data_IF_596701736312
#
_entry.id   IF_596701736312
#
_cell.length_a   1.000
_cell.length_b   1.000
_cell.length_c   1.000
_cell.angle_alpha   90.00
_cell.angle_beta   90.00
_cell.angle_gamma   90.00
#
_symmetry.space_group_name_H-M   'P 1'
#
loop_
_entity.id
_entity.type
_entity.pdbx_description
1 polymer ?
#
# COMPACT_ATOMS: atom_id res chain seq x y z
N UNK A 1 -28.55 9.78 39.56
CA UNK A 1 -27.20 8.94 38.69
C UNK A 1 -27.79 8.46 37.48
N UNK A 2 -28.28 9.49 36.46
CA UNK A 2 -28.89 9.00 35.23
C UNK A 2 -28.35 9.87 34.05
N UNK A 3 -27.74 11.08 34.17
CA UNK A 3 -26.74 12.19 32.95
C UNK A 3 -25.58 11.08 32.32
N UNK A 4 -24.97 10.72 33.23
CA UNK A 4 -23.47 10.20 32.91
C UNK A 4 -24.18 8.89 32.00
N UNK A 5 -24.34 8.03 31.86
CA UNK A 5 -24.35 6.80 31.60
C UNK A 5 -25.40 7.43 29.78
N UNK A 6 -25.44 8.43 29.78
CA UNK A 6 -26.25 8.47 28.42
C UNK A 6 -25.22 9.04 27.25
N UNK A 7 -24.45 10.11 28.05
CA UNK A 7 -23.44 10.67 27.05
C UNK A 7 -22.00 9.37 26.95
N UNK A 8 -22.25 8.54 27.41
CA UNK A 8 -21.22 7.15 26.97
C UNK A 8 -21.97 6.75 25.65
N UNK A 9 -22.83 6.38 25.72
CA UNK A 9 -23.37 5.81 25.06
C UNK A 9 -23.53 6.70 23.85
N UNK A 10 -24.01 8.07 23.21
CA UNK A 10 -23.59 8.51 22.41
C UNK A 10 -22.16 8.63 21.46
N UNK A 11 -21.61 9.10 22.60
CA UNK A 11 -20.12 9.06 22.25
C UNK A 11 -19.13 7.56 21.80
N UNK A 12 -19.74 6.45 22.48
CA UNK A 12 -19.45 4.90 21.73
C UNK A 12 -20.06 5.21 20.40
N UNK A 13 -21.45 5.67 20.25
CA UNK A 13 -21.99 5.65 19.20
C UNK A 13 -21.25 6.15 17.73
N UNK A 14 -20.59 7.45 18.29
CA UNK A 14 -19.97 8.87 17.57
C UNK A 14 -18.79 7.82 16.96
N UNK A 15 -18.06 7.22 17.85
CA UNK A 15 -16.64 6.45 17.48
C UNK A 15 -16.78 5.39 16.89
N UNK A 16 -18.49 4.51 16.40
CA UNK A 16 -18.91 3.40 15.96
C UNK A 16 -18.91 4.02 13.82
N UNK A 17 -19.19 5.11 13.89
CA UNK A 17 -19.58 5.46 12.58
C UNK A 17 -18.62 5.83 11.29
N UNK A 18 -18.30 5.11 10.51
CA UNK A 18 -17.56 5.41 9.59
C UNK A 18 -17.50 6.30 8.99
N UNK A 19 -16.17 7.02 8.98
CA UNK A 19 -15.57 8.44 8.03
C UNK A 19 -15.86 8.09 7.03
N UNK A 20 -16.49 9.53 5.99
CA UNK A 20 -16.19 9.16 4.47
C UNK A 20 -15.25 10.21 4.08
N UNK A 21 -14.85 9.40 2.96
CA UNK A 21 -13.67 9.92 2.30
C UNK A 21 -13.96 11.16 1.56
N UNK A 22 -12.82 12.66 1.59
CA UNK A 22 -13.39 13.25 0.40
C UNK A 22 -12.39 13.27 -0.29
N UNK A 23 -12.28 12.36 -1.78
CA UNK A 23 -10.90 12.72 -2.39
C UNK A 23 -10.85 13.84 -3.31
N UNK A 24 -11.72 14.69 -3.89
CA UNK A 24 -11.69 16.37 -4.12
C UNK A 24 -10.97 17.31 -2.75
N UNK A 25 -11.00 17.29 -1.93
CA UNK A 25 -10.10 18.04 -0.88
C UNK A 25 -8.62 17.59 -0.78
N UNK A 26 -8.69 15.90 -0.76
CA UNK A 26 -7.28 15.00 -0.86
C UNK A 26 -6.39 15.13 -1.81
N UNK A 27 -6.78 15.16 -3.20
CA UNK A 27 -6.51 15.71 -4.74
C UNK A 27 -5.72 17.39 -4.56
N UNK A 28 -6.33 18.47 -4.03
CA UNK A 28 -5.78 19.99 -3.92
C UNK A 28 -4.19 19.39 -3.28
N UNK A 29 -4.04 18.29 -2.56
CA UNK A 29 -2.75 18.11 -1.90
C UNK A 29 -1.32 17.42 -2.95
N UNK A 30 -1.92 17.19 -4.48
CA UNK A 30 -1.21 16.76 -5.15
C UNK A 30 -0.84 17.85 -6.38
N UNK A 31 -1.22 18.99 -6.24
CA UNK A 31 -1.10 19.87 -6.86
C UNK A 31 -0.36 20.82 -6.78
N UNK A 32 0.69 20.62 -8.36
CA UNK A 32 1.77 20.84 -8.22
C UNK A 32 2.00 22.97 -8.61
N UNK A 33 3.28 23.41 -7.71
CA UNK A 33 3.47 24.64 -8.26
C UNK A 33 4.35 24.89 -9.81
N UNK A 34 4.48 25.47 -10.44
CA UNK A 34 4.84 25.71 -11.45
C UNK A 34 6.00 25.51 -11.76
N UNK A 35 7.06 25.86 -10.49
CA UNK A 35 8.69 26.10 -10.42
C UNK A 35 9.17 24.54 -9.48
N UNK A 36 8.00 23.97 -9.27
CA UNK A 36 8.31 22.82 -8.39
C UNK A 36 9.36 21.92 -9.26
N UNK A 37 10.59 20.85 -8.60
CA UNK A 37 11.20 20.26 -8.80
C UNK A 37 11.05 18.82 -8.37
N UNK A 38 11.69 17.72 -8.92
CA UNK A 38 11.22 16.30 -9.17
C UNK A 38 11.54 15.79 -7.45
N UNK A 39 12.54 16.77 -6.36
CA UNK A 39 12.84 16.20 -5.11
C UNK A 39 11.69 16.56 -4.16
N UNK A 40 10.97 17.47 -4.55
CA UNK A 40 10.01 17.61 -3.55
C UNK A 40 8.37 16.35 -3.45
N UNK A 41 8.85 16.13 -4.94
CA UNK A 41 7.71 14.76 -4.83
C UNK A 41 8.28 13.46 -4.47
N UNK A 42 9.15 13.36 -3.87
CA UNK A 42 10.30 12.41 -3.00
C UNK A 42 10.35 11.09 -3.98
N UNK A 43 10.73 10.40 -3.52
CA UNK A 43 11.54 9.15 -4.02
C UNK A 43 10.73 7.65 -3.43
N UNK A 44 9.87 6.88 -4.29
CA UNK A 44 8.95 5.71 -3.71
C UNK A 44 10.88 4.33 -4.23
N UNK A 45 11.04 3.45 -2.77
CA UNK A 45 11.58 2.44 -3.45
C UNK A 45 10.72 1.16 -3.06
N UNK A 46 10.81 0.69 -4.68
CA UNK A 46 10.19 -0.77 -4.56
C UNK A 46 10.35 -1.96 -4.31
N UNK A 47 10.40 -2.83 -3.04
CA UNK A 47 11.27 -3.98 -3.17
C UNK A 47 10.43 -5.40 -3.63
N UNK A 48 10.71 -5.77 -4.76
CA UNK A 48 9.66 -7.19 -4.63
C UNK A 48 10.38 -7.67 -6.23
N UNK A 49 9.24 -8.24 -6.61
CA UNK A 49 9.56 -8.91 -8.08
C UNK A 49 10.72 -9.96 -8.25
N UNK A 50 10.51 -11.17 -6.93
CA UNK A 50 11.28 -12.42 -6.94
C UNK A 50 11.46 -13.04 -8.36
N UNK A 51 12.44 -14.22 -8.37
CA UNK A 51 11.95 -15.05 -9.91
C UNK A 51 10.59 -16.05 -9.85
N UNK A 52 9.84 -15.49 -10.82
CA UNK A 52 8.96 -16.04 -11.36
C UNK A 52 7.79 -14.79 -10.72
N UNK A 53 7.73 -13.42 -10.32
CA UNK A 53 7.44 -12.46 -9.79
C UNK A 53 7.25 -11.28 -10.22
N UNK A 54 8.28 -10.60 -11.12
CA UNK A 54 8.74 -9.91 -11.68
C UNK A 54 7.69 -8.72 -12.07
N UNK A 55 6.95 -9.38 -12.72
CA UNK A 55 5.17 -8.00 -12.78
C UNK A 55 4.78 -7.31 -11.80
N UNK A 56 4.83 -8.02 -10.58
CA UNK A 56 4.38 -7.40 -9.23
C UNK A 56 4.56 -6.26 -8.56
N UNK A 57 6.15 -6.12 -8.71
CA UNK A 57 7.59 -5.21 -8.45
C UNK A 57 7.02 -4.25 -9.53
N UNK A 58 6.87 -4.30 -10.62
CA UNK A 58 6.85 -3.36 -11.82
C UNK A 58 5.71 -2.56 -12.09
N UNK A 59 4.67 -3.52 -11.83
CA UNK A 59 2.78 -3.16 -11.96
C UNK A 59 3.25 -2.05 -10.56
N UNK A 60 3.48 -2.38 -9.28
CA UNK A 60 3.77 -0.98 -8.11
C UNK A 60 4.65 0.03 -8.64
N UNK A 61 5.76 -0.20 -9.01
CA UNK A 61 6.74 1.16 -9.25
C UNK A 61 5.89 1.80 -10.78
N UNK A 62 5.37 1.05 -11.93
CA UNK A 62 4.85 1.64 -13.02
C UNK A 62 3.64 2.88 -12.18
N UNK A 63 2.71 2.58 -11.03
CA UNK A 63 1.81 2.79 -10.07
C UNK A 63 2.43 4.23 -9.60
N UNK A 64 3.38 4.54 -8.78
CA UNK A 64 4.16 5.23 -8.12
C UNK A 64 4.29 6.08 -9.39
N UNK A 65 5.17 5.74 -10.08
CA UNK A 65 5.39 7.14 -11.64
C UNK A 65 4.44 7.30 -11.77
N UNK A 66 2.68 6.80 -12.38
CA UNK A 66 1.88 7.38 -12.67
C UNK A 66 1.01 8.11 -11.71
N UNK A 67 1.10 8.25 -10.56
CA UNK A 67 0.96 8.54 -9.14
C UNK A 67 1.77 9.93 -8.82
N UNK A 68 2.34 10.43 -9.86
CA UNK A 68 3.51 11.34 -9.76
C UNK A 68 4.07 11.29 -8.42
N UNK A 69 4.75 10.21 -8.13
CA UNK A 69 6.17 10.07 -7.53
C UNK A 69 7.71 10.63 -8.43
N UNK A 70 7.99 11.69 -7.63
CA UNK A 70 9.29 12.24 -8.38
C UNK A 70 10.32 11.64 -8.71
N UNK A 71 10.77 10.65 -7.95
CA UNK A 71 11.71 9.76 -8.68
C UNK A 71 11.49 8.60 -7.90
N UNK A 72 11.40 6.85 -8.40
CA UNK A 72 10.84 5.79 -8.71
C UNK A 72 12.55 4.71 -8.60
N UNK A 73 12.09 3.65 -7.99
CA UNK A 73 13.51 2.96 -8.05
C UNK A 73 12.74 1.66 -7.86
N UNK A 74 13.15 0.94 -8.81
CA UNK A 74 12.26 -1.17 -8.21
C UNK A 74 13.63 -1.42 -7.57
N UNK A 75 13.82 -2.19 -6.60
CA UNK A 75 14.71 -2.66 -6.47
C UNK A 75 14.57 -4.50 -6.52
N UNK A 76 14.83 -5.52 -7.39
CA UNK A 76 14.24 -6.74 -7.83
C UNK A 76 15.58 -7.64 -8.16
N UNK A 77 15.20 -8.67 -8.77
CA UNK A 77 16.39 -9.86 -9.23
C UNK A 77 17.07 -9.74 -10.08
N UNK A 78 18.22 -9.58 -10.56
CA UNK A 78 18.84 -8.67 -12.25
C UNK A 78 18.50 -9.38 -13.02
N UNK A 79 17.87 -10.60 -12.95
CA UNK A 79 17.56 -11.43 -13.72
C UNK A 79 15.55 -11.02 -14.94
N UNK A 80 15.36 -9.51 -13.90
CA UNK A 80 14.38 -8.95 -14.01
C UNK A 80 14.76 -7.13 -14.79
N UNK A 81 15.96 -7.13 -14.69
CA UNK A 81 16.52 -5.52 -14.75
C UNK A 81 16.02 -5.37 -16.37
N UNK A 82 16.59 -6.01 -16.98
CA UNK A 82 15.80 -5.71 -18.93
C UNK A 82 14.78 -5.74 -19.14
N UNK A 83 13.94 -6.38 -18.77
CA UNK A 83 12.15 -6.62 -18.77
C UNK A 83 12.02 -5.57 -18.58
N UNK A 84 12.51 -4.82 -17.03
CA UNK A 84 12.25 -3.95 -16.89
C UNK A 84 11.84 -2.76 -17.37
N UNK A 85 13.10 -2.05 -17.44
CA UNK A 85 13.74 -1.26 -18.69
C UNK A 85 12.80 -1.12 -19.78
N UNK A 86 12.51 -2.72 -20.62
CA UNK A 86 11.38 -2.53 -21.83
C UNK A 86 10.11 -1.64 -21.27
N UNK A 87 9.15 -1.96 -20.09
CA UNK A 87 8.48 -2.03 -19.51
C UNK A 87 7.74 -0.77 -19.27
N UNK A 88 8.86 -0.02 -18.12
CA UNK A 88 9.06 1.42 -17.55
C UNK A 88 10.28 1.75 -17.81
N UNK A 89 10.92 2.60 -18.88
CA UNK A 89 12.06 3.25 -18.78
C UNK A 89 12.16 4.21 -17.50
N UNK A 90 11.05 4.44 -17.33
CA UNK A 90 10.74 5.99 -15.78
C UNK A 90 11.13 5.26 -14.80
N UNK A 91 11.35 3.80 -14.51
CA UNK A 91 11.92 3.12 -13.60
C UNK A 91 13.35 3.24 -13.05
N UNK A 92 13.74 3.40 -11.98
CA UNK A 92 15.43 3.36 -12.04
C UNK A 92 15.64 1.91 -11.04
N UNK A 93 15.63 0.82 -12.30
CA UNK A 93 15.74 -0.52 -11.74
C UNK A 93 17.16 -0.75 -11.38
N UNK A 94 16.94 -1.41 -9.92
CA UNK A 94 18.61 -1.62 -8.87
C UNK A 94 18.13 -2.95 -8.73
N UNK A 95 19.40 -4.08 -9.97
CA UNK A 95 19.65 -5.19 -9.53
C UNK A 95 19.79 -6.00 -7.96
N UNK A 96 19.26 -6.19 -7.31
CA UNK A 96 19.36 -7.11 -6.03
C UNK A 96 19.30 -8.54 -5.79
N UNK A 97 20.40 -9.28 -5.71
CA UNK A 97 20.50 -10.17 -5.53
C UNK A 97 20.63 -11.18 -4.16
N UNK A 98 21.04 -9.97 -2.99
CA UNK A 98 21.43 -10.40 -1.97
C UNK A 98 20.70 -9.25 -0.56
N UNK A 99 20.52 -9.48 0.50
CA UNK A 99 20.44 -8.57 1.42
C UNK A 99 21.56 -7.27 1.52
N UNK A 100 23.23 -7.59 1.57
CA UNK A 100 23.85 -6.74 1.23
C UNK A 100 24.27 -5.92 -0.09
N UNK A 101 23.67 -6.11 -0.95
CA UNK A 101 23.07 -5.08 -2.24
C UNK A 101 22.21 -4.73 -2.39
N UNK A 102 20.83 -4.35 -1.65
CA UNK A 102 20.07 -3.71 -0.85
C UNK A 102 20.17 -2.76 -0.09
N UNK A 103 21.05 -2.68 0.49
CA UNK A 103 21.63 -1.36 1.65
C UNK A 103 21.91 -0.07 0.85
N UNK A 104 22.63 -0.45 0.03
CA UNK A 104 23.05 0.97 -0.43
C UNK A 104 22.08 1.79 -0.80
N UNK A 105 20.94 1.37 -0.66
CA UNK A 105 19.18 1.53 -1.68
C UNK A 105 18.12 1.89 -0.67
N UNK A 106 18.36 1.88 0.53
CA UNK A 106 17.24 1.81 1.72
C UNK A 106 17.90 3.20 2.38
N UNK A 107 18.58 4.19 2.14
CA UNK A 107 19.38 5.71 3.16
C UNK A 107 18.29 6.36 2.24
N UNK A 108 18.10 6.67 0.67
CA UNK A 108 17.33 7.93 0.05
C UNK A 108 16.50 8.11 0.02
N UNK A 109 15.54 6.86 -0.09
CA UNK A 109 13.92 7.17 -0.22
C UNK A 109 13.26 7.42 0.87
N UNK A 110 12.38 8.22 0.14
CA UNK A 110 11.01 8.91 0.84
C UNK A 110 10.00 7.98 1.37
N UNK A 111 9.60 6.99 0.61
CA UNK A 111 8.91 6.03 1.29
C UNK A 111 9.67 4.67 0.86
N UNK A 112 9.67 3.25 1.25
CA UNK A 112 9.84 2.06 0.97
C UNK A 112 8.62 1.62 1.27
N UNK A 113 8.23 0.39 -0.49
CA UNK A 113 7.28 -0.27 -0.93
C UNK A 113 7.76 -1.59 -0.35
N UNK A 114 7.30 -2.67 -0.04
CA UNK A 114 7.73 -3.81 0.20
C UNK A 114 6.97 -4.69 0.41
N UNK A 115 7.24 -6.05 -1.04
CA UNK A 115 5.99 -7.34 -0.67
C UNK A 115 5.90 -7.55 -2.06
N UNK A 116 5.14 -6.10 -3.03
CA UNK A 116 4.80 -6.90 -4.34
C UNK A 116 5.57 -7.69 -4.70
N UNK A 117 5.00 -9.33 -5.46
CA UNK A 117 5.87 -10.84 -5.45
C UNK A 117 7.44 -10.93 -4.62
N UNK A 118 7.23 -10.24 -3.92
CA UNK A 118 8.63 -10.49 -2.92
C UNK A 118 9.29 -12.18 -2.89
N UNK A 119 8.00 -13.14 -3.04
CA UNK A 119 7.85 -14.38 -2.28
C UNK A 119 8.47 -14.80 -0.53
N UNK A 120 8.64 -15.95 -0.53
CA UNK A 120 8.76 -16.43 0.87
C UNK A 120 10.10 -17.01 1.10
N UNK A 121 11.05 -17.10 0.04
CA UNK A 121 12.28 -17.53 0.26
C UNK A 121 13.44 -16.91 1.02
N UNK A 122 14.30 -16.97 1.18
CA UNK A 122 15.66 -16.78 1.67
C UNK A 122 16.17 -15.47 1.08
N UNK A 123 16.09 -14.48 -0.08
CA UNK A 123 16.33 -14.19 -0.57
C UNK A 123 15.29 -13.13 0.28
N UNK A 124 13.71 -13.23 -0.19
CA UNK A 124 13.04 -12.46 0.73
C UNK A 124 12.89 -12.13 2.38
N UNK A 125 13.92 -13.11 2.95
CA UNK A 125 13.30 -12.61 4.61
C UNK A 125 15.16 -11.71 4.10
N UNK A 126 15.76 -11.63 3.74
CA UNK A 126 16.70 -10.86 3.76
C UNK A 126 16.12 -9.35 3.06
N UNK A 127 15.59 -9.02 2.23
CA UNK A 127 14.58 -7.98 1.77
C UNK A 127 14.07 -7.57 2.84
N UNK A 128 13.28 -8.53 3.54
CA UNK A 128 12.12 -7.46 4.76
C UNK A 128 13.27 -7.64 6.27
N UNK A 129 14.43 -8.09 6.24
CA UNK A 129 15.19 -7.85 7.11
C UNK A 129 15.77 -6.54 7.07
N UNK A 130 16.32 -6.37 6.05
CA UNK A 130 16.83 -4.89 5.82
C UNK A 130 16.53 -3.62 5.75
N UNK A 131 15.14 -3.99 5.39
CA UNK A 131 14.28 -2.80 5.14
C UNK A 131 13.80 -2.54 6.46
N UNK A 132 13.14 -3.40 6.84
CA UNK A 132 12.55 -3.01 8.72
C UNK A 132 13.76 -2.47 9.64
N UNK A 133 15.06 -2.81 9.53
CA UNK A 133 16.20 -2.53 9.99
C UNK A 133 16.50 -1.00 9.64
N UNK A 134 16.47 -0.69 8.66
CA UNK A 134 17.12 0.28 8.01
C UNK A 134 15.79 1.43 8.07
N UNK A 135 14.51 1.23 7.72
CA UNK A 135 13.43 1.89 7.77
C UNK A 135 13.36 2.48 9.54
N UNK A 136 13.63 1.75 10.19
CA UNK A 136 13.49 1.72 11.89
C UNK A 136 14.61 3.20 12.31
N UNK A 137 15.48 2.23 11.72
CA UNK A 137 16.44 3.38 11.47
C UNK A 137 16.97 5.16 11.69
N UNK A 138 15.84 5.38 9.93
CA UNK A 138 16.32 6.19 9.60
C UNK A 138 14.48 7.03 9.45
N UNK A 139 13.75 6.67 10.71
CA UNK A 139 12.42 6.70 10.54
C UNK A 139 11.54 6.68 9.24
N UNK A 140 12.45 5.93 8.04
CA UNK A 140 11.48 5.75 7.05
C UNK A 140 10.12 5.40 6.91
N UNK A 141 9.05 5.95 6.34
CA UNK A 141 8.01 5.49 5.91
C UNK A 141 8.10 3.99 5.19
N UNK A 142 6.83 3.08 5.77
CA UNK A 142 6.97 1.70 4.81
C UNK A 142 5.12 1.65 4.06
N UNK A 143 5.45 0.48 3.66
CA UNK A 143 4.27 0.17 2.93
C UNK A 143 4.58 -1.59 2.87
N UNK A 144 3.72 -1.89 3.39
CA UNK A 144 4.03 -3.92 3.58
C UNK A 144 2.65 -4.29 2.95
N UNK A 145 3.03 -5.20 1.81
CA UNK A 145 1.70 -5.71 0.67
C UNK A 145 2.06 -7.18 1.09
N UNK A 146 0.99 -7.73 0.61
CA UNK A 146 1.37 -9.21 -0.01
C UNK A 146 2.32 -10.20 0.90
N UNK A 147 3.57 -10.94 -0.43
CA UNK A 147 4.60 -11.74 0.69
C UNK A 147 4.92 -10.77 1.79
N UNK A 148 5.06 -9.79 1.74
CA UNK A 148 5.81 -9.27 2.74
C UNK A 148 4.89 -8.96 4.69
N UNK A 149 3.41 -9.17 3.80
CA UNK A 149 2.75 -9.23 5.26
C UNK A 149 2.57 -10.79 5.48
N UNK A 150 2.93 -11.81 4.92
CA UNK A 150 2.92 -12.69 5.39
C UNK A 150 4.15 -13.42 6.11
N UNK A 151 5.27 -12.61 5.86
CA UNK A 151 6.70 -12.80 6.19
C UNK A 151 6.69 -11.73 7.80
N UNK A 152 5.94 -10.52 7.83
CA UNK A 152 5.80 -9.86 8.99
C UNK A 152 6.21 -10.32 10.23
N UNK A 153 5.04 -11.39 11.06
CA UNK A 153 4.83 -12.06 11.87
C UNK A 153 6.21 -12.71 12.57
N UNK A 154 6.63 -13.44 11.64
CA UNK A 154 8.16 -14.03 11.97
C UNK A 154 9.44 -12.71 12.65
N UNK A 155 8.95 -11.11 11.93
CA UNK A 155 10.22 -10.66 11.82
C UNK A 155 10.14 -9.74 13.39
N UNK A 156 8.63 -9.02 13.47
CA UNK A 156 8.31 -8.50 14.60
C UNK A 156 9.04 -8.89 15.84
N UNK A 157 8.80 -10.05 15.81
CA UNK A 157 9.39 -10.87 17.35
C UNK A 157 11.00 -10.12 17.62
N UNK A 158 12.02 -9.99 16.68
CA UNK A 158 13.12 -9.81 16.29
C UNK A 158 13.55 -8.46 16.08
N UNK A 159 12.87 -7.55 15.51
CA UNK A 159 12.85 -6.06 15.07
C UNK A 159 11.65 -5.66 15.05
N UNK A 160 11.64 -4.19 15.99
CA UNK A 160 10.53 -3.49 16.30
C UNK A 160 10.11 -2.72 15.11
N UNK A 161 8.88 -2.25 14.36
CA UNK A 161 8.54 -1.80 13.37
C UNK A 161 9.06 -0.35 13.53
N UNK A 162 9.07 -0.22 12.40
CA UNK A 162 8.84 1.59 11.80
C UNK A 162 7.81 2.42 12.84
N UNK A 163 7.70 3.58 13.23
CA UNK A 163 7.03 3.88 13.34
C UNK A 163 5.69 4.83 12.49
N UNK A 164 6.07 4.82 11.10
CA UNK A 164 5.24 4.95 10.29
C UNK A 164 4.91 3.77 8.85
N UNK A 165 3.88 3.41 9.10
CA UNK A 165 3.66 2.25 8.32
C UNK A 165 2.67 2.28 7.76
N UNK A 166 2.30 1.59 6.79
CA UNK A 166 0.69 1.30 6.09
C UNK A 166 0.66 -0.42 5.70
N UNK A 167 -0.13 -1.13 6.21
CA UNK A 167 -0.28 -2.72 6.05
C UNK A 167 -2.02 -2.51 5.27
N UNK A 168 -1.51 -3.33 3.61
CA UNK A 168 -2.57 -2.96 2.65
C UNK A 168 -2.88 -5.11 2.80
N UNK A 169 -3.50 -5.55 3.74
CA UNK A 169 -4.19 -6.80 3.83
C UNK A 169 -5.18 -7.55 2.89
N UNK A 170 -5.32 -8.24 2.23
CA UNK A 170 -6.35 -8.88 1.85
C UNK A 170 -6.76 -9.94 3.23
N UNK A 171 -8.16 -9.91 3.32
CA UNK A 171 -8.81 -11.30 4.15
C UNK A 171 -7.89 -12.58 4.98
N UNK A 172 -6.70 -13.15 3.85
CA UNK A 172 -5.61 -14.08 4.17
C UNK A 172 -4.86 -13.61 5.02
N UNK A 173 -4.09 -12.79 4.55
CA UNK A 173 -2.95 -11.73 5.33
C UNK A 173 -3.34 -11.28 6.73
N UNK A 174 -4.57 -10.89 6.57
CA UNK A 174 -5.04 -10.44 7.73
C UNK A 174 -5.38 -11.59 8.89
N UNK A 175 -5.68 -12.64 8.49
CA UNK A 175 -5.81 -14.11 8.96
C UNK A 175 -4.42 -14.17 9.81
N UNK A 176 -3.07 -14.12 8.87
CA UNK A 176 -1.63 -14.44 9.15
C UNK A 176 -1.61 -13.58 10.25
N UNK A 177 -1.67 -12.20 10.10
CA UNK A 177 -1.08 -10.90 11.24
C UNK A 177 -1.77 -11.23 12.24
N UNK A 178 -3.38 -11.35 12.42
CA UNK A 178 -3.85 -12.07 13.47
C UNK A 178 -4.11 -13.02 14.31
N UNK A 179 -3.34 -14.41 13.62
CA UNK A 179 -3.21 -15.09 13.69
C UNK A 179 -4.60 -16.13 14.32
N UNK A 180 -5.89 -15.88 13.44
CA UNK A 180 -6.88 -15.90 13.00
C UNK A 180 -7.33 -16.85 11.87
N UNK A 181 -8.97 -17.56 12.00
CA UNK A 181 -9.45 -18.35 10.52
C UNK A 181 -9.87 -16.80 9.82
N UNK A 182 -9.76 -17.17 8.55
CA UNK A 182 -10.81 -16.02 7.80
C UNK A 182 -12.13 -15.96 7.46
N UNK A 183 -12.75 -16.90 8.24
CA UNK A 183 -14.22 -17.13 8.73
C UNK A 183 -14.16 -15.34 9.73
N UNK A 184 -13.05 -15.94 10.38
CA UNK A 184 -13.69 -14.81 11.93
C UNK A 184 -13.72 -13.25 11.11
N UNK A 185 -12.29 -13.10 10.51
CA UNK A 185 -12.10 -12.21 9.76
C UNK A 185 -13.25 -11.30 8.73
N UNK A 186 -13.56 -12.56 7.72
CA UNK A 186 -14.85 -12.16 7.04
C UNK A 186 -16.38 -11.44 7.97
N UNK A 187 -16.63 -12.10 8.53
CA UNK A 187 -17.52 -11.85 9.96
C UNK A 187 -17.33 -10.20 10.70
N UNK A 188 -16.48 -10.20 10.75
CA UNK A 188 -15.79 -9.18 11.39
C UNK A 188 -14.59 -7.73 10.98
N UNK A 189 -15.06 -7.70 9.57
CA UNK A 189 -13.95 -6.97 8.73
C UNK A 189 -13.33 -5.60 9.62
N UNK A 190 -14.20 -4.57 9.91
CA UNK A 190 -13.86 -3.00 10.95
C UNK A 190 -13.23 -4.03 12.40
N UNK A 191 -13.65 -4.57 13.36
CA UNK A 191 -13.18 -5.01 14.22
C UNK A 191 -11.77 -5.52 14.07
N UNK A 192 -11.48 -6.16 12.55
CA UNK A 192 -10.48 -7.11 12.62
C UNK A 192 -9.01 -5.54 11.60
N UNK A 193 -9.77 -5.56 11.26
CA UNK A 193 -8.74 -4.12 11.11
C UNK A 193 -8.52 -3.00 11.91
N UNK A 194 -9.13 -2.59 12.70
CA UNK A 194 -9.24 -2.15 14.14
C UNK A 194 -7.76 -2.70 15.17
N UNK A 195 -7.96 -4.15 15.51
CA UNK A 195 -6.69 -5.01 15.82
C UNK A 195 -5.92 -5.12 15.34
N UNK A 196 -5.65 -5.22 13.99
CA UNK A 196 -4.50 -5.11 13.44
C UNK A 196 -4.11 -3.70 13.27
N UNK A 197 -4.77 -2.51 13.09
CA UNK A 197 -4.10 -1.17 13.72
C UNK A 197 -3.19 -1.07 14.99
N UNK A 198 -3.89 -1.61 15.76
CA UNK A 198 -3.57 -1.44 17.35
C UNK A 198 -2.16 -2.37 17.43
N UNK A 199 -2.29 -3.51 16.59
CA UNK A 199 -1.28 -4.79 16.84
C UNK A 199 0.27 -4.27 16.47
N UNK A 200 -0.19 -3.46 15.16
CA UNK A 200 1.12 -2.93 14.68
C UNK A 200 1.54 -2.10 14.68
N UNK A 201 0.49 -0.69 15.32
CA UNK A 201 0.80 0.71 15.21
C UNK A 201 0.73 0.86 13.86
N UNK A 202 -0.18 0.62 12.80
CA UNK A 202 -0.02 0.78 11.58
C UNK A 202 -1.50 1.35 10.99
N UNK A 203 -1.81 2.16 10.04
CA UNK A 203 -2.23 2.25 8.88
C UNK A 203 -2.76 1.05 8.43
N UNK A 204 -4.41 0.54 7.87
CA UNK A 204 -4.51 -0.19 7.37
C UNK A 204 -5.48 -0.25 6.62
N UNK A 205 -5.25 -0.96 5.03
CA UNK A 205 -5.99 -1.44 3.80
C UNK A 205 -6.61 -2.33 4.16
N UNK A 206 -7.74 -2.87 4.68
CA UNK A 206 -8.36 -3.98 4.70
C UNK A 206 -9.33 -4.44 2.89
N UNK A 207 -8.27 -4.84 2.29
CA UNK A 207 -8.88 -5.30 0.83
C UNK A 207 -10.40 -6.09 0.69
N UNK A 208 -11.12 -6.15 -0.13
CA UNK A 208 -12.05 -6.67 -0.65
C UNK A 208 -13.32 -5.66 -0.60
N UNK A 209 -14.60 -6.58 -1.78
CA UNK A 209 -15.50 -5.04 -1.11
C UNK A 209 -15.65 -4.40 -0.54
N UNK A 210 -16.22 -3.40 -0.79
CA UNK A 210 -15.91 -2.04 0.58
C UNK A 210 -14.75 -1.92 1.24
N UNK A 211 -13.75 -2.04 1.00
CA UNK A 211 -12.47 -1.77 1.22
C UNK A 211 -12.34 -0.56 2.78
N UNK A 212 -11.80 -0.70 3.69
CA UNK A 212 -11.77 -0.81 5.15
C UNK A 212 -10.20 0.00 4.96
N UNK A 213 -10.45 1.22 5.39
CA UNK A 213 -9.09 2.66 5.94
C UNK A 213 -9.07 2.62 7.39
N UNK A 214 -7.94 2.00 8.09
CA UNK A 214 -8.60 2.06 9.54
C UNK A 214 -6.98 2.89 10.25
N UNK A 215 -7.10 3.62 10.84
CA UNK A 215 -5.71 4.27 11.68
C UNK A 215 -6.67 4.15 13.06
N UNK A 216 -5.72 3.11 14.63
CA UNK A 216 -6.55 3.05 15.52
C UNK A 216 -8.19 2.88 15.85
N UNK A 217 -8.63 3.80 16.60
CA UNK A 217 -10.43 3.65 16.52
C UNK A 217 -10.98 4.36 15.30
N UNK A 218 -10.24 5.30 14.15
CA UNK A 218 -10.81 6.14 13.09
C UNK A 218 -11.28 4.68 12.02
N UNK A 219 -11.80 4.88 11.39
CA UNK A 219 -11.75 4.13 9.95
C UNK A 219 -13.13 4.62 8.87
N UNK A 220 -12.57 4.69 7.32
CA UNK A 220 -13.09 4.86 6.57
C UNK A 220 -13.69 3.25 5.72
N UNK A 221 -14.89 3.62 5.05
CA UNK A 221 -15.22 2.94 4.03
C UNK A 221 -14.89 3.26 2.91
N UNK A 222 -14.52 2.68 1.85
CA UNK A 222 -14.63 2.96 -0.16
C UNK A 222 -15.98 2.32 -0.42
N UNK A 223 -16.35 2.46 -0.81
CA UNK A 223 -17.61 1.92 -1.71
C UNK A 223 -17.75 1.31 -2.98
N UNK A 224 -16.87 2.07 -3.52
CA UNK A 224 -16.47 1.99 -5.39
C UNK A 224 -15.56 0.83 -5.11
N UNK A 225 -15.45 0.58 -6.41
CA UNK A 225 -15.14 -0.75 -7.24
C UNK A 225 -16.15 -2.19 -7.47
N UNK A 226 -15.23 -2.90 -7.85
CA UNK A 226 -15.88 -3.47 -8.56
C UNK A 226 -15.58 -5.25 -8.76
N UNK A 227 -16.00 -6.51 -8.96
CA UNK A 227 -15.63 -7.67 -8.94
C UNK A 227 -14.73 -8.12 -10.01
N UNK A 228 -14.45 -7.14 -11.17
CA UNK A 228 -13.62 -6.92 -12.01
C UNK A 228 -11.61 -6.91 -11.49
N UNK A 229 -12.20 -6.10 -10.34
CA UNK A 229 -10.78 -5.76 -9.49
C UNK A 229 -10.66 -7.23 -8.84
N UNK A 230 -11.04 -8.29 -9.00
CA UNK A 230 -10.55 -9.56 -8.23
C UNK A 230 -9.61 -9.93 -9.37
N UNK A 231 -8.48 -9.48 -10.04
CA UNK A 231 -7.29 -9.85 -10.75
C UNK A 231 -6.17 -9.69 -10.28
N UNK A 232 -4.95 -10.70 -10.41
CA UNK A 232 -3.64 -10.57 -10.14
C UNK A 232 -3.44 -9.15 -10.32
N UNK A 233 -2.26 -8.68 -9.63
CA UNK A 233 -1.78 -7.27 -9.58
C UNK A 233 -2.55 -6.11 -9.31
N UNK A 234 -3.49 -6.43 -9.14
CA UNK A 234 -4.47 -5.33 -8.48
C UNK A 234 -3.85 -4.04 -7.31
N UNK A 235 -4.17 -5.58 -6.07
CA UNK A 235 -3.09 -5.27 -5.23
C UNK A 235 -1.81 -4.24 -5.08
N UNK A 236 -1.15 -4.77 -6.16
CA UNK A 236 0.31 -4.17 -6.37
C UNK A 236 0.54 -3.02 -6.85
N UNK A 237 -0.51 -2.72 -7.81
CA UNK A 237 -1.05 -1.44 -8.55
C UNK A 237 -1.61 -0.22 -7.12
N UNK A 238 -2.55 -0.76 -6.24
CA UNK A 238 -2.80 -0.08 -5.28
C UNK A 238 -1.60 0.27 -4.03
N UNK A 239 -0.85 -0.56 -3.89
CA UNK A 239 0.27 -0.32 -3.39
C UNK A 239 1.44 1.13 -3.82
N UNK A 240 1.51 0.62 -4.95
CA UNK A 240 2.42 1.39 -5.79
C UNK A 240 1.81 3.17 -5.42
N UNK A 241 0.35 3.12 -5.68
CA UNK A 241 -0.07 4.38 -5.92
C UNK A 241 -0.48 5.12 -4.55
N UNK A 242 -0.81 4.22 -3.25
CA UNK A 242 -0.75 4.82 -1.89
C UNK A 242 0.84 5.37 -1.71
N UNK A 243 1.83 4.55 -1.94
CA UNK A 243 3.20 4.52 -1.49
C UNK A 243 3.82 6.24 -2.61
N UNK A 244 3.26 6.52 -3.97
CA UNK A 244 3.41 7.73 -4.20
C UNK A 244 2.88 8.91 -3.70
N UNK A 245 1.61 8.92 -2.83
CA UNK A 245 1.20 10.26 -2.41
C UNK A 245 1.97 10.07 -0.88
N UNK A 246 2.33 8.76 -0.19
CA UNK A 246 3.37 9.12 0.68
C UNK A 246 4.34 9.73 0.45
N UNK A 247 5.14 9.95 -0.46
CA UNK A 247 6.47 9.87 -1.03
C UNK A 247 6.07 12.02 -0.89
N UNK A 248 4.73 12.17 -1.82
CA UNK A 248 4.25 13.58 -1.78
C UNK A 248 3.85 14.35 -0.60
N UNK A 249 4.35 13.70 0.42
CA UNK A 249 4.33 14.33 1.80
C UNK A 249 2.78 13.89 2.76
N UNK A 250 1.91 13.29 1.83
CA UNK A 250 0.91 12.86 2.22
C UNK A 250 0.79 12.24 3.50
N UNK A 251 0.00 12.15 4.78
CA UNK A 251 0.06 11.59 5.67
C UNK A 251 -0.65 10.30 5.18
N UNK A 252 0.02 9.30 5.92
CA UNK A 252 -0.08 7.91 6.02
C UNK A 252 -1.96 7.45 5.36
N UNK A 253 -2.63 8.19 6.60
CA UNK A 253 -4.02 7.75 6.29
C UNK A 253 -4.66 8.65 5.39
N UNK A 254 -4.09 9.65 4.97
CA UNK A 254 -4.81 10.37 3.53
C UNK A 254 -4.51 9.61 2.40
N UNK A 255 -3.10 9.33 2.32
CA UNK A 255 -2.51 8.73 1.17
C UNK A 255 -3.31 6.88 0.85
N UNK A 256 -3.56 6.35 1.58
CA UNK A 256 -4.46 5.25 2.17
C UNK A 256 -5.79 5.61 1.77
N UNK A 257 -6.18 6.48 2.00
CA UNK A 257 -7.77 6.70 1.74
C UNK A 257 -7.98 7.45 0.15
N UNK A 258 -7.22 7.98 0.10
CA UNK A 258 -7.09 8.88 -1.81
C UNK A 258 -6.40 7.47 -2.53
N UNK A 259 -5.48 6.87 -2.32
CA UNK A 259 -5.43 5.61 -3.44
C UNK A 259 -6.20 4.75 -3.35
N UNK A 260 -6.96 4.53 -2.34
CA UNK A 260 -7.88 2.96 -2.38
C UNK A 260 -9.05 3.95 -3.52
N UNK A 261 -9.66 5.39 -2.93
CA UNK A 261 -10.96 5.92 -3.62
C UNK A 261 -10.01 5.89 -5.11
N UNK A 262 -9.28 6.17 -5.82
CA UNK A 262 -8.95 6.50 -6.80
C UNK A 262 -8.92 5.16 -7.93
N UNK A 263 -8.04 3.76 -6.88
CA UNK A 263 -7.79 2.58 -7.43
C UNK A 263 -9.38 1.85 -7.72
N UNK A 264 -10.41 2.63 -7.20
CA UNK A 264 -11.58 1.51 -7.41
C UNK A 264 -12.54 2.69 -8.14
N UNK A 265 -12.56 3.58 -8.44
CA UNK A 265 -13.00 4.90 -9.13
C UNK A 265 -12.71 4.75 -10.31
N UNK A 266 -11.06 4.01 -10.73
CA UNK A 266 -10.37 3.57 -11.98
C UNK A 266 -11.10 2.58 -12.80
N UNK A 267 -11.32 1.27 -11.83
CA UNK A 267 -11.98 0.03 -11.95
C UNK A 267 -13.00 0.49 -12.41
N UNK A 268 -14.43 1.36 -11.38
CA UNK A 268 -15.36 1.44 -11.87
C UNK A 268 -15.37 2.10 -13.31
N UNK A 269 -14.44 3.18 -13.86
CA UNK A 269 -14.99 4.04 -14.98
C UNK A 269 -14.43 2.87 -16.04
N UNK A 270 -13.40 1.94 -16.27
CA UNK A 270 -13.21 0.90 -17.11
C UNK A 270 -14.63 0.29 -17.00
N UNK A 271 -15.00 -0.43 -16.34
CA UNK A 271 -16.33 -1.11 -16.16
C UNK A 271 -17.66 -0.73 -16.77
N UNK A 272 -17.59 0.87 -16.55
CA UNK A 272 -18.53 1.20 -17.34
C UNK A 272 -18.65 1.46 -18.54
N UNK A 273 -17.22 1.50 -19.46
CA UNK A 273 -17.55 1.47 -21.07
C UNK A 273 -17.05 0.16 -21.56
N UNK A 274 -16.08 -0.60 -20.63
CA UNK A 274 -15.82 -1.44 -21.83
C UNK A 274 -16.86 -3.08 -20.75
N UNK A 275 -16.54 -3.24 -19.84
CA UNK A 275 -17.07 -4.37 -18.89
C UNK A 275 -16.18 -4.76 -17.98
N UNK A 276 -16.36 -5.63 -16.68
CA UNK A 276 -16.01 -5.86 -16.09
C UNK A 276 -14.70 -7.20 -16.30
N UNK A 277 -15.30 -8.12 -16.89
CA UNK A 277 -14.21 -9.20 -17.21
C UNK A 277 -12.93 -9.06 -17.73
N UNK A 278 -12.57 -8.00 -18.54
CA UNK A 278 -11.90 -7.71 -18.86
C UNK A 278 -10.57 -6.61 -18.64
N UNK A 279 -11.17 -6.49 -17.49
CA UNK A 279 -10.39 -5.58 -16.31
C UNK A 279 -9.39 -6.37 -16.33
N UNK A 280 -7.81 -5.57 -16.31
CA UNK A 280 -6.55 -5.67 -15.90
C UNK A 280 -5.86 -4.80 -15.16
N UNK A 281 -4.67 -4.77 -14.20
CA UNK A 281 -4.38 -3.93 -13.35
C UNK A 281 -3.37 -2.55 -14.26
N UNK A 282 -3.27 -3.03 -15.57
CA UNK A 282 -2.75 -2.09 -16.66
C UNK A 282 -3.83 -0.92 -17.10
N UNK A 283 -5.16 -1.92 -17.22
CA UNK A 283 -6.11 -0.24 -17.36
C UNK A 283 -6.57 0.91 -16.44
N UNK A 284 -5.97 0.33 -15.10
CA UNK A 284 -6.46 0.62 -13.74
C UNK A 284 -5.16 2.01 -13.97
N UNK A 285 -4.22 1.33 -14.15
CA UNK A 285 -2.54 2.35 -14.12
C UNK A 285 -2.94 3.71 -15.14
N UNK A 286 -3.68 3.31 -16.39
CA UNK A 286 -3.87 4.35 -17.68
C UNK A 286 -4.88 5.17 -16.76
N UNK A 287 -6.35 5.24 -16.56
CA UNK A 287 -7.14 6.15 -15.75
C UNK A 287 -6.86 6.80 -14.49
N UNK A 288 -6.12 5.69 -14.05
CA UNK A 288 -6.12 6.40 -12.79
C UNK A 288 -4.99 8.03 -12.68
N UNK A 289 -4.08 7.86 -13.73
CA UNK A 289 -3.41 8.92 -14.38
C UNK A 289 -4.20 10.44 -14.99
N UNK A 290 -5.62 9.97 -15.62
CA UNK A 290 -6.91 11.02 -15.79
C UNK A 290 -7.64 11.60 -14.13
N UNK A 291 -7.19 10.85 -13.35
CA UNK A 291 -8.09 11.15 -12.34
C UNK A 291 -7.38 11.56 -10.76
N UNK A 292 -5.96 12.15 -11.47
CA UNK A 292 -5.48 12.74 -10.12
C UNK A 292 -5.20 14.50 -10.81
#
# INVERSE_FOLDING_TARGET
MTRVAINDTNNFKKMMKAQKINSLILKKKLIRSSDAHKGEFGHVLVIGGNIGFGGAGLLASKAAVNCGAGLESLATRSSHVSASLNFCPEVMVKPVDSGQALEKYLDSPSVICLGPGLGQDYWSEQMIYKSLERAKKNNTPMLIDADGLNLLPKFIKKLPLPKKIVLTPHIGEASILLNTSKEIIKKNRILSAKKISKKYSAVVVLKGKNSIICWKDKYFICEKGNAGMATGGMGDVLSGIISSFIAQKMTLLNAACLGVELHAEAADEYSNVIGMNSLTPTDVLDIVKELI
#
